data_IF_437516799454
#
_entry.id   IF_437516799454
#
_cell.length_a   1.000
_cell.length_b   1.000
_cell.length_c   1.000
_cell.angle_alpha   90.00
_cell.angle_beta   90.00
_cell.angle_gamma   90.00
#
_symmetry.space_group_name_H-M   'P 1'
#
loop_
_entity.id
_entity.type
_entity.pdbx_description
1 polymer ?
#
# COMPACT_ATOMS: atom_id res chain seq x y z
N UNK A 1 64.71 -143.90 -60.71
CA UNK A 1 64.73 -143.99 -62.43
C UNK A 1 65.83 -145.42 -62.95
N UNK A 2 67.02 -144.98 -61.90
CA UNK A 2 67.84 -146.31 -62.22
C UNK A 2 67.21 -147.25 -61.53
N UNK A 3 66.87 -147.67 -60.84
CA UNK A 3 66.23 -149.29 -60.49
C UNK A 3 65.88 -150.08 -61.24
N UNK A 4 64.62 -148.86 -62.32
CA UNK A 4 63.88 -149.66 -63.38
C UNK A 4 64.81 -149.98 -64.54
N UNK A 5 66.04 -150.07 -64.49
CA UNK A 5 66.64 -150.06 -65.53
C UNK A 5 67.44 -151.49 -66.11
N UNK A 6 67.49 -152.03 -64.49
CA UNK A 6 68.32 -153.15 -64.24
C UNK A 6 67.68 -154.56 -64.72
N UNK A 7 66.35 -154.26 -64.81
CA UNK A 7 65.53 -155.64 -65.02
C UNK A 7 65.42 -155.26 -67.21
N UNK A 8 65.49 -154.67 -67.42
CA UNK A 8 65.54 -154.27 -68.65
C UNK A 8 66.71 -154.72 -70.20
N UNK A 9 66.74 -156.00 -70.83
CA UNK A 9 67.15 -155.92 -71.65
C UNK A 9 67.93 -155.28 -72.46
N UNK A 10 69.33 -155.51 -72.75
CA UNK A 10 70.26 -154.19 -73.31
C UNK A 10 70.37 -153.42 -74.49
N UNK A 11 68.96 -153.89 -75.59
CA UNK A 11 68.56 -153.16 -76.64
C UNK A 11 67.10 -152.46 -76.12
N UNK A 12 66.82 -152.66 -74.96
CA UNK A 12 65.20 -151.72 -74.68
C UNK A 12 66.10 -150.69 -73.17
N UNK A 13 67.54 -150.28 -72.92
CA UNK A 13 67.55 -150.01 -71.85
C UNK A 13 68.01 -148.35 -73.13
N UNK A 14 67.70 -147.30 -72.19
CA UNK A 14 67.36 -145.80 -72.52
C UNK A 14 69.02 -145.29 -73.03
N UNK A 15 69.35 -145.20 -74.39
CA UNK A 15 70.44 -144.57 -74.47
C UNK A 15 71.03 -143.28 -73.19
N UNK A 16 72.47 -143.22 -72.97
CA UNK A 16 73.20 -142.27 -72.27
C UNK A 16 72.68 -140.88 -72.97
N UNK A 17 72.32 -140.42 -73.79
CA UNK A 17 71.86 -139.33 -74.11
C UNK A 17 70.02 -139.11 -73.93
N UNK A 18 69.20 -140.68 -73.67
CA UNK A 18 68.06 -140.33 -73.02
C UNK A 18 67.75 -139.93 -71.94
N UNK A 19 68.29 -140.60 -70.51
CA UNK A 19 68.94 -140.43 -69.71
C UNK A 19 69.47 -138.98 -69.32
N UNK A 20 69.99 -138.74 -70.08
CA UNK A 20 70.63 -136.86 -69.55
C UNK A 20 69.88 -136.03 -69.95
N UNK A 21 69.17 -136.23 -71.16
CA UNK A 21 67.78 -135.35 -71.36
C UNK A 21 66.51 -135.99 -70.48
N UNK A 22 66.26 -136.41 -70.11
CA UNK A 22 65.37 -136.50 -68.66
C UNK A 22 65.91 -135.96 -67.69
N UNK A 23 67.36 -136.24 -67.17
CA UNK A 23 67.73 -135.47 -65.79
C UNK A 23 67.93 -133.78 -66.32
N UNK A 24 68.11 -133.09 -67.17
CA UNK A 24 68.18 -131.80 -67.94
C UNK A 24 66.71 -131.29 -67.58
N UNK A 25 65.59 -132.28 -67.95
CA UNK A 25 64.31 -131.68 -68.17
C UNK A 25 64.11 -131.88 -66.62
N UNK A 26 64.32 -132.70 -65.73
CA UNK A 26 63.99 -132.46 -64.28
C UNK A 26 64.13 -131.42 -63.64
N UNK A 27 65.78 -131.18 -64.38
CA UNK A 27 66.60 -129.83 -63.29
C UNK A 27 66.10 -128.77 -64.11
N UNK A 28 65.85 -128.33 -65.33
CA UNK A 28 64.82 -127.18 -65.87
C UNK A 28 63.60 -127.33 -65.07
N UNK A 29 63.18 -128.27 -64.73
CA UNK A 29 61.32 -128.38 -64.05
C UNK A 29 61.44 -127.66 -62.50
N UNK A 30 62.41 -127.87 -61.70
CA UNK A 30 63.16 -127.64 -60.71
C UNK A 30 63.26 -126.36 -60.86
N UNK A 31 64.19 -125.60 -61.61
CA UNK A 31 64.71 -124.71 -62.27
C UNK A 31 63.31 -123.53 -61.92
N UNK A 32 62.51 -123.74 -63.10
CA UNK A 32 61.42 -122.66 -63.35
C UNK A 32 60.43 -122.97 -61.98
N UNK A 33 60.06 -123.81 -61.42
CA UNK A 33 59.60 -124.27 -60.16
C UNK A 33 60.41 -122.79 -58.89
N UNK A 34 61.57 -123.11 -59.17
CA UNK A 34 62.10 -122.19 -58.13
C UNK A 34 62.33 -120.96 -58.43
N UNK A 35 62.49 -120.23 -59.61
CA UNK A 35 62.11 -118.78 -60.48
C UNK A 35 60.64 -118.67 -60.11
N UNK A 36 59.26 -119.41 -60.37
CA UNK A 36 58.14 -118.79 -60.02
C UNK A 36 58.15 -118.67 -58.66
N UNK A 37 58.67 -120.02 -57.25
CA UNK A 37 58.65 -119.90 -56.25
C UNK A 37 59.09 -118.22 -56.18
N UNK A 38 60.42 -117.62 -56.17
CA UNK A 38 61.08 -116.31 -56.13
C UNK A 38 60.22 -115.43 -56.61
N UNK A 39 59.83 -115.24 -57.44
CA UNK A 39 59.06 -114.06 -58.22
C UNK A 39 57.76 -113.89 -57.10
N UNK A 40 57.10 -115.21 -56.66
CA UNK A 40 55.85 -115.11 -55.69
C UNK A 40 56.57 -114.54 -54.47
N UNK A 41 57.63 -115.04 -53.77
CA UNK A 41 57.98 -114.74 -52.67
C UNK A 41 58.25 -113.14 -52.78
N UNK A 42 58.69 -112.41 -54.27
CA UNK A 42 58.77 -111.05 -54.31
C UNK A 42 57.97 -110.08 -54.44
N UNK A 43 56.84 -110.94 -54.66
CA UNK A 43 55.42 -110.42 -54.69
C UNK A 43 55.05 -110.18 -53.40
N UNK A 44 54.84 -111.24 -52.91
CA UNK A 44 54.17 -111.05 -51.36
C UNK A 44 55.03 -110.02 -50.17
N UNK A 45 56.41 -110.13 -50.60
CA UNK A 45 57.00 -109.24 -50.28
C UNK A 45 57.05 -107.39 -50.31
N UNK A 46 56.67 -107.58 -51.66
CA UNK A 46 56.14 -105.88 -52.45
C UNK A 46 54.70 -105.61 -51.49
N UNK A 47 53.52 -106.34 -51.70
CA UNK A 47 52.68 -106.81 -50.90
C UNK A 47 52.51 -106.41 -49.81
N UNK A 48 53.12 -106.71 -49.10
CA UNK A 48 53.47 -106.83 -47.49
C UNK A 48 53.61 -105.12 -47.29
N UNK A 49 54.85 -104.66 -48.02
CA UNK A 49 55.52 -103.26 -47.94
C UNK A 49 54.41 -102.11 -48.49
N UNK A 50 53.78 -102.22 -48.98
CA UNK A 50 52.52 -101.94 -49.73
C UNK A 50 51.61 -101.95 -48.64
N UNK A 51 50.89 -102.90 -47.89
CA UNK A 51 50.17 -102.85 -46.59
C UNK A 51 50.02 -102.21 -45.60
N UNK A 52 51.90 -102.26 -45.26
CA UNK A 52 52.46 -101.36 -43.94
C UNK A 52 52.39 -99.84 -44.22
N UNK A 53 52.80 -99.77 -45.76
CA UNK A 53 52.77 -98.51 -46.27
C UNK A 53 50.78 -97.67 -45.87
N UNK A 54 49.97 -98.56 -45.98
CA UNK A 54 48.55 -98.37 -46.46
C UNK A 54 47.81 -98.39 -44.96
N UNK A 55 48.25 -99.10 -44.09
CA UNK A 55 48.63 -98.95 -42.61
C UNK A 55 48.45 -97.79 -42.06
N UNK A 56 49.54 -97.25 -42.27
CA UNK A 56 50.00 -96.53 -41.59
C UNK A 56 50.16 -94.84 -42.28
N UNK A 57 49.46 -94.61 -43.41
CA UNK A 57 48.57 -93.73 -44.18
C UNK A 57 46.90 -93.64 -43.43
N UNK A 58 46.33 -94.72 -42.98
CA UNK A 58 45.52 -94.98 -42.49
C UNK A 58 45.19 -94.50 -41.36
N UNK A 59 46.42 -94.98 -40.38
CA UNK A 59 46.67 -94.30 -39.14
C UNK A 59 46.61 -93.03 -39.06
N UNK A 60 47.36 -92.23 -40.04
CA UNK A 60 47.61 -90.80 -40.22
C UNK A 60 46.39 -90.09 -39.99
N UNK A 61 45.46 -90.39 -41.08
CA UNK A 61 44.20 -89.62 -41.83
C UNK A 61 43.47 -89.91 -40.27
N UNK A 62 43.42 -91.34 -39.59
CA UNK A 62 42.04 -91.32 -38.69
C UNK A 62 43.17 -90.18 -37.73
N UNK A 63 43.86 -89.74 -37.36
CA UNK A 63 44.55 -88.72 -36.23
C UNK A 63 44.44 -87.39 -36.85
N UNK A 64 44.30 -87.36 -38.01
CA UNK A 64 44.02 -86.29 -38.51
C UNK A 64 42.95 -85.26 -38.48
N UNK A 65 41.89 -86.60 -39.01
CA UNK A 65 41.08 -86.73 -38.85
C UNK A 65 40.34 -86.16 -37.36
N UNK A 66 40.95 -86.63 -36.53
CA UNK A 66 40.41 -86.73 -34.66
C UNK A 66 40.94 -85.31 -34.03
N UNK A 67 41.94 -84.93 -35.06
CA UNK A 67 42.37 -83.45 -34.67
C UNK A 67 41.88 -82.03 -35.08
N UNK A 68 41.25 -82.16 -36.82
CA UNK A 68 40.07 -81.54 -36.63
C UNK A 68 39.22 -80.91 -36.41
N UNK A 69 38.31 -82.48 -36.26
CA UNK A 69 37.08 -82.65 -34.96
C UNK A 69 37.36 -81.70 -33.74
N UNK A 70 38.66 -81.57 -33.11
CA UNK A 70 39.09 -80.77 -31.60
C UNK A 70 39.28 -79.63 -31.86
N UNK A 71 39.67 -79.56 -32.94
CA UNK A 71 39.79 -77.72 -33.25
C UNK A 71 38.49 -77.31 -33.89
N UNK A 72 37.65 -78.32 -34.72
CA UNK A 72 36.27 -77.40 -34.80
C UNK A 72 35.24 -77.50 -33.57
N UNK A 73 35.57 -78.19 -32.62
CA UNK A 73 35.00 -78.29 -31.42
C UNK A 73 35.52 -77.02 -30.47
N UNK A 74 37.05 -76.32 -30.50
CA UNK A 74 37.60 -75.74 -29.47
C UNK A 74 36.81 -74.62 -30.29
N UNK A 75 37.02 -74.17 -31.92
CA UNK A 75 36.05 -73.12 -32.63
C UNK A 75 34.75 -72.22 -32.61
N UNK A 76 34.32 -73.95 -31.89
CA UNK A 76 32.69 -73.67 -31.38
C UNK A 76 32.38 -73.77 -30.13
N UNK A 77 33.00 -73.27 -29.30
CA UNK A 77 33.72 -73.03 -27.90
C UNK A 77 33.49 -71.82 -27.80
N UNK A 78 34.25 -71.47 -28.46
CA UNK A 78 34.99 -70.00 -28.77
C UNK A 78 34.05 -69.09 -29.07
N UNK A 79 33.10 -69.61 -30.08
CA UNK A 79 32.41 -69.09 -30.87
C UNK A 79 31.16 -68.81 -29.93
N UNK A 80 30.88 -69.32 -28.88
CA UNK A 80 30.09 -69.62 -27.92
C UNK A 80 30.07 -68.62 -26.69
N UNK A 81 31.26 -68.34 -26.28
CA UNK A 81 31.69 -67.87 -25.17
C UNK A 81 31.74 -66.25 -25.92
N UNK A 82 32.07 -65.78 -27.04
CA UNK A 82 31.77 -64.73 -27.44
C UNK A 82 30.34 -64.13 -27.50
N UNK A 83 29.92 -65.34 -28.19
CA UNK A 83 27.86 -64.52 -28.25
C UNK A 83 27.45 -65.27 -26.92
N UNK A 84 27.66 -65.42 -25.78
CA UNK A 84 27.03 -65.16 -24.24
C UNK A 84 27.82 -63.44 -24.03
N UNK A 85 29.06 -63.01 -24.15
CA UNK A 85 29.30 -61.78 -23.91
C UNK A 85 28.71 -60.77 -24.45
N UNK A 86 28.66 -60.95 -26.07
CA UNK A 86 28.09 -59.77 -26.87
C UNK A 86 26.33 -60.32 -25.98
N UNK A 87 25.52 -61.21 -25.85
CA UNK A 87 24.41 -61.15 -25.12
C UNK A 87 24.45 -60.25 -23.81
N UNK A 88 25.48 -60.62 -22.84
CA UNK A 88 25.62 -59.99 -21.51
C UNK A 88 25.36 -58.76 -21.84
N UNK A 89 26.28 -58.15 -23.06
CA UNK A 89 26.78 -56.59 -23.10
C UNK A 89 25.29 -55.71 -23.72
N UNK A 90 24.44 -56.83 -24.74
CA UNK A 90 23.00 -55.87 -25.15
C UNK A 90 22.58 -56.15 -24.37
N UNK A 91 22.35 -56.78 -23.16
CA UNK A 91 21.35 -56.86 -22.05
C UNK A 91 21.78 -55.51 -21.10
N UNK A 92 23.01 -55.32 -20.71
CA UNK A 92 23.52 -53.98 -19.72
C UNK A 92 23.05 -52.84 -20.65
N UNK A 93 23.43 -52.44 -22.07
CA UNK A 93 22.65 -52.05 -22.63
C UNK A 93 21.38 -51.15 -22.72
N UNK A 94 20.72 -52.42 -23.02
CA UNK A 94 19.06 -52.31 -22.64
C UNK A 94 19.16 -52.02 -21.98
N UNK A 95 19.39 -52.19 -20.11
CA UNK A 95 19.23 -51.80 -19.21
C UNK A 95 19.44 -50.62 -18.73
N UNK A 96 20.87 -50.07 -19.43
CA UNK A 96 20.96 -48.35 -19.37
C UNK A 96 19.98 -47.61 -20.09
N UNK A 97 19.70 -48.20 -21.56
CA UNK A 97 18.68 -47.30 -21.77
C UNK A 97 17.38 -47.24 -21.17
N UNK A 98 16.72 -48.10 -20.57
CA UNK A 98 15.46 -48.56 -19.38
C UNK A 98 15.72 -47.30 -18.94
N UNK A 99 16.62 -46.87 -17.96
CA UNK A 99 17.22 -46.23 -16.95
C UNK A 99 17.25 -44.99 -17.02
N UNK A 100 17.23 -44.67 -18.61
CA UNK A 100 17.99 -43.34 -19.04
C UNK A 100 16.83 -42.70 -19.34
N UNK A 101 15.43 -43.39 -20.12
CA UNK A 101 14.46 -43.60 -20.72
C UNK A 101 13.26 -43.05 -19.51
N UNK A 102 13.69 -43.61 -18.03
CA UNK A 102 12.77 -43.49 -17.20
C UNK A 102 13.40 -42.28 -16.56
N UNK A 103 14.73 -41.62 -16.21
CA UNK A 103 15.02 -40.75 -15.51
C UNK A 103 14.54 -39.31 -16.68
N UNK A 104 14.60 -39.54 -17.89
CA UNK A 104 14.13 -38.30 -18.92
C UNK A 104 12.66 -38.27 -18.55
N UNK A 105 12.16 -38.77 -18.54
CA UNK A 105 10.70 -39.29 -18.41
C UNK A 105 9.96 -38.23 -16.40
N UNK A 106 11.22 -38.93 -15.61
CA UNK A 106 10.97 -38.71 -14.58
C UNK A 106 11.21 -36.75 -14.37
N UNK A 107 11.86 -36.48 -14.93
CA UNK A 107 12.47 -35.40 -15.40
C UNK A 107 11.53 -34.48 -15.68
N UNK A 108 11.04 -34.61 -17.04
CA UNK A 108 9.91 -34.06 -17.63
C UNK A 108 8.53 -34.12 -16.94
N UNK A 109 8.14 -34.81 -16.00
CA UNK A 109 6.53 -34.64 -15.13
C UNK A 109 7.32 -34.04 -13.91
N UNK A 110 8.40 -33.68 -13.32
CA UNK A 110 9.05 -32.76 -12.45
C UNK A 110 8.82 -31.62 -12.82
N UNK A 111 9.11 -31.22 -14.44
CA UNK A 111 9.36 -29.77 -14.61
C UNK A 111 7.33 -29.64 -15.21
N UNK A 112 6.93 -30.15 -15.44
CA UNK A 112 5.33 -30.06 -15.59
C UNK A 112 4.91 -29.40 -14.40
N UNK A 113 5.07 -30.12 -13.04
CA UNK A 113 4.72 -30.13 -12.16
C UNK A 113 4.65 -28.78 -11.54
N UNK A 114 6.48 -28.56 -11.64
CA UNK A 114 6.90 -26.87 -11.27
C UNK A 114 5.93 -25.80 -12.03
N UNK A 115 5.80 -26.01 -13.29
CA UNK A 115 5.12 -25.46 -14.35
C UNK A 115 3.82 -25.22 -13.61
N UNK A 116 3.00 -26.19 -13.69
CA UNK A 116 1.37 -26.11 -12.97
C UNK A 116 1.16 -24.91 -11.29
N UNK A 117 2.44 -25.47 -10.72
CA UNK A 117 2.48 -24.93 -9.66
C UNK A 117 2.76 -23.27 -9.81
N UNK A 118 3.50 -23.07 -10.51
CA UNK A 118 3.84 -21.59 -10.96
C UNK A 118 2.81 -20.96 -11.66
N UNK A 119 1.70 -21.38 -12.42
CA UNK A 119 0.72 -20.91 -12.87
C UNK A 119 -0.25 -20.87 -11.83
N UNK A 120 -0.71 -21.77 -10.77
CA UNK A 120 -1.53 -21.76 -9.90
C UNK A 120 -1.13 -20.50 -8.79
N UNK A 121 -0.14 -20.25 -9.05
CA UNK A 121 0.32 -18.97 -7.45
C UNK A 121 -0.18 -17.40 -8.47
N UNK A 122 0.60 -17.60 -9.98
CA UNK A 122 -0.02 -16.42 -10.95
C UNK A 122 -1.16 -16.17 -10.79
N UNK A 123 -2.15 -17.40 -10.80
CA UNK A 123 -3.64 -17.27 -11.00
C UNK A 123 -4.02 -16.91 -9.47
N UNK A 124 -3.30 -17.03 -8.58
CA UNK A 124 -4.16 -17.02 -7.02
C UNK A 124 -3.75 -15.08 -7.45
N UNK A 125 -2.69 -15.11 -7.00
CA UNK A 125 -1.64 -13.24 -6.98
C UNK A 125 -2.97 -12.37 -7.52
N UNK A 126 -3.40 -13.25 -9.01
CA UNK A 126 -4.09 -12.34 -10.47
C UNK A 126 -5.24 -11.91 -9.47
N UNK A 127 -6.15 -13.32 -9.02
CA UNK A 127 -7.43 -13.27 -8.38
C UNK A 127 -7.59 -12.26 -7.10
N UNK A 128 -6.27 -12.41 -6.68
CA UNK A 128 -6.14 -11.31 -5.05
C UNK A 128 -5.81 -9.97 -5.61
N UNK A 129 -5.26 -9.28 -6.86
CA UNK A 129 -4.75 -8.24 -7.17
C UNK A 129 -6.55 -7.41 -7.39
N UNK A 130 -7.34 -8.58 -7.99
CA UNK A 130 -8.98 -8.14 -8.43
C UNK A 130 -9.28 -7.77 -7.28
N UNK A 131 -9.25 -8.80 -6.51
CA UNK A 131 -10.18 -8.43 -4.87
C UNK A 131 -9.78 -6.95 -4.32
N UNK A 132 -8.54 -6.85 -4.24
CA UNK A 132 -8.40 -6.08 -3.64
C UNK A 132 -8.49 -4.38 -4.56
N UNK A 133 -8.81 -4.29 -5.58
CA UNK A 133 -8.84 -3.22 -7.17
C UNK A 133 -10.67 -2.99 -6.83
N UNK A 134 -11.35 -4.50 -6.19
CA UNK A 134 -12.96 -4.28 -5.81
C UNK A 134 -12.93 -3.39 -4.90
N UNK A 135 -12.36 -3.77 -3.85
CA UNK A 135 -12.73 -3.45 -2.61
C UNK A 135 -12.07 -1.89 -2.36
N UNK A 136 -10.96 -1.79 -2.66
CA UNK A 136 -10.78 0.14 -3.19
C UNK A 136 -11.51 0.77 -4.00
N UNK A 137 -12.09 0.05 -4.98
CA UNK A 137 -13.25 0.67 -5.83
C UNK A 137 -14.20 0.97 -5.08
N UNK A 138 -14.89 0.08 -4.20
CA UNK A 138 -16.21 0.12 -3.21
C UNK A 138 -15.65 1.23 -2.23
N UNK A 139 -14.62 1.23 -1.41
CA UNK A 139 -14.52 2.13 -0.28
C UNK A 139 -14.64 3.56 -1.16
N UNK A 140 -13.60 4.07 -2.43
CA UNK A 140 -13.53 5.14 -2.58
C UNK A 140 -15.29 5.91 -3.25
N UNK A 141 -16.53 4.35 -3.27
CA UNK A 141 -17.52 5.30 -4.00
C UNK A 141 -18.35 5.38 -2.71
N UNK A 142 -18.36 4.73 -1.82
CA UNK A 142 -18.54 4.91 -0.35
C UNK A 142 -18.05 6.55 -0.05
N UNK A 143 -16.86 6.63 0.14
CA UNK A 143 -16.21 8.04 0.57
C UNK A 143 -17.09 9.34 -0.27
N UNK A 144 -17.24 8.97 -1.39
CA UNK A 144 -17.59 9.84 -2.57
C UNK A 144 -18.82 10.23 -2.05
N UNK A 145 -19.93 8.92 -1.74
CA UNK A 145 -21.31 9.37 -1.76
C UNK A 145 -21.62 10.18 0.10
N UNK A 146 -20.55 9.66 0.89
CA UNK A 146 -20.58 10.63 1.82
C UNK A 146 -19.97 11.86 2.00
N UNK A 147 -19.40 12.12 1.37
CA UNK A 147 -18.49 13.87 0.57
C UNK A 147 -20.39 14.24 0.35
N UNK A 148 -20.45 13.68 -0.75
CA UNK A 148 -21.88 14.15 -0.97
C UNK A 148 -22.86 14.45 -0.47
N UNK A 149 -22.99 13.51 0.33
CA UNK A 149 -23.97 13.73 1.72
C UNK A 149 -23.83 14.70 2.81
N UNK A 150 -22.72 15.07 3.33
CA UNK A 150 -22.04 16.24 4.14
C UNK A 150 -22.11 17.06 3.17
N UNK A 151 -21.97 16.94 2.31
CA UNK A 151 -21.64 18.55 1.22
C UNK A 151 -23.32 18.94 0.95
N UNK A 152 -24.24 18.29 0.72
CA UNK A 152 -25.67 18.46 1.35
C UNK A 152 -26.18 18.99 1.82
N UNK A 153 -26.01 18.66 3.19
CA UNK A 153 -26.25 19.09 4.57
C UNK A 153 -25.37 20.35 4.65
N UNK A 154 -24.18 20.60 4.50
CA UNK A 154 -23.52 21.75 4.60
C UNK A 154 -24.41 22.84 3.68
N UNK A 155 -24.93 22.57 2.55
CA UNK A 155 -25.54 24.04 1.18
C UNK A 155 -26.66 24.05 2.26
N UNK A 156 -27.44 23.09 2.78
CA UNK A 156 -28.93 23.51 4.18
C UNK A 156 -28.70 23.96 5.46
N UNK A 157 -27.85 23.43 5.55
CA UNK A 157 -27.40 24.47 6.91
C UNK A 157 -27.12 25.85 6.63
N UNK A 158 -25.73 25.78 5.54
CA UNK A 158 -25.76 27.51 5.41
C UNK A 158 -27.11 28.21 4.52
N UNK A 159 -27.40 27.70 3.84
CA UNK A 159 -28.70 28.29 3.48
C UNK A 159 -30.02 28.98 4.75
N UNK A 160 -30.13 27.89 5.92
CA UNK A 160 -31.14 27.71 6.66
C UNK A 160 -30.34 29.16 7.65
N UNK A 161 -28.85 29.23 7.77
CA UNK A 161 -28.01 30.08 8.34
C UNK A 161 -28.17 31.70 7.93
N UNK A 162 -28.15 31.69 6.31
CA UNK A 162 -28.72 32.49 5.74
C UNK A 162 -29.93 33.05 6.08
N UNK A 163 -31.23 32.59 5.82
CA UNK A 163 -32.38 32.61 6.66
C UNK A 163 -32.58 33.29 8.09
N UNK A 164 -32.08 32.60 9.02
CA UNK A 164 -32.32 33.22 10.25
C UNK A 164 -31.34 34.65 10.24
N UNK A 165 -29.73 35.01 9.19
CA UNK A 165 -29.25 35.92 9.68
C UNK A 165 -30.67 36.91 8.72
N UNK A 166 -31.10 37.02 7.45
CA UNK A 166 -31.55 37.55 6.92
C UNK A 166 -33.22 38.55 8.35
N UNK A 167 -33.54 37.10 8.95
CA UNK A 167 -34.56 37.54 9.72
C UNK A 167 -33.87 38.54 11.21
N UNK A 168 -32.72 38.11 11.71
CA UNK A 168 -32.27 39.27 12.08
C UNK A 168 -31.84 40.14 11.85
N UNK A 169 -31.27 40.10 10.47
CA UNK A 169 -30.85 41.65 10.04
C UNK A 169 -31.88 42.38 9.96
N UNK A 170 -33.47 41.99 10.23
CA UNK A 170 -34.58 43.47 9.96
C UNK A 170 -34.18 44.31 10.92
N UNK A 171 -33.57 44.29 11.56
CA UNK A 171 -33.29 45.68 12.00
C UNK A 171 -34.24 46.46 12.19
N UNK A 172 -34.94 47.16 12.45
CA UNK A 172 -35.49 48.14 11.37
C UNK A 172 -34.65 49.73 12.03
N UNK A 173 -34.11 50.77 11.19
CA UNK A 173 -33.40 51.83 11.38
C UNK A 173 -34.45 52.91 11.71
N UNK A 174 -35.17 52.32 13.10
CA UNK A 174 -36.46 53.48 13.52
C UNK A 174 -35.44 54.14 15.00
N UNK A 175 -34.70 54.09 15.08
CA UNK A 175 -33.92 55.09 15.97
C UNK A 175 -33.27 56.48 15.11
N UNK A 176 -34.25 57.75 15.46
CA UNK A 176 -33.27 58.55 15.24
C UNK A 176 -32.99 59.92 16.73
N UNK A 177 -32.22 60.77 16.43
CA UNK A 177 -31.99 61.81 17.71
C UNK A 177 -33.36 62.45 18.26
N UNK A 178 -34.60 62.02 17.19
CA UNK A 178 -35.76 63.47 17.77
C UNK A 178 -36.29 62.39 18.10
N UNK A 179 -36.33 61.18 18.91
CA UNK A 179 -37.00 60.23 19.63
C UNK A 179 -36.66 59.97 20.94
N UNK A 180 -35.25 60.79 21.33
CA UNK A 180 -34.45 60.40 22.66
C UNK A 180 -35.40 61.82 23.46
N UNK A 181 -36.35 61.27 24.28
CA UNK A 181 -36.79 61.97 25.60
C UNK A 181 -35.63 61.85 26.90
N UNK A 182 -35.53 63.20 27.15
CA UNK A 182 -35.31 63.26 28.47
C UNK A 182 -35.95 62.76 29.73
N UNK A 183 -35.28 62.00 30.89
CA UNK A 183 -36.31 61.88 32.15
C UNK A 183 -35.40 63.29 32.83
N UNK A 184 -36.10 64.16 32.95
CA UNK A 184 -35.63 65.66 33.74
C UNK A 184 -36.69 65.64 34.88
N UNK A 185 -35.54 65.17 35.85
CA UNK A 185 -36.46 65.13 37.11
C UNK A 185 -36.90 66.50 37.98
N UNK A 186 -36.15 67.37 37.18
CA UNK A 186 -36.31 69.08 37.55
C UNK A 186 -36.40 69.99 36.86
N UNK A 187 -37.43 70.59 35.40
CA UNK A 187 -37.68 71.03 34.61
C UNK A 187 -37.05 72.74 35.03
N UNK A 188 -36.83 73.26 35.84
CA UNK A 188 -36.33 74.49 35.98
C UNK A 188 -34.65 73.99 36.19
N UNK A 189 -33.84 73.14 35.94
CA UNK A 189 -32.75 72.76 36.32
C UNK A 189 -32.11 72.51 34.52
N UNK A 190 -33.24 71.75 33.86
CA UNK A 190 -32.81 71.54 32.81
C UNK A 190 -34.14 71.25 31.72
N UNK A 191 -33.76 72.10 30.60
CA UNK A 191 -34.68 72.12 29.45
C UNK A 191 -33.95 71.27 28.21
N UNK A 192 -34.73 70.31 27.86
CA UNK A 192 -35.36 69.73 26.59
C UNK A 192 -36.01 70.73 25.02
N UNK A 193 -34.96 71.20 23.51
CA UNK A 193 -35.85 71.86 23.16
C UNK A 193 -35.30 70.60 21.90
N UNK A 194 -36.06 69.77 21.57
CA UNK A 194 -36.49 68.85 20.39
C UNK A 194 -34.86 67.83 20.58
N UNK A 195 -33.68 67.33 20.07
CA UNK A 195 -32.88 66.95 20.72
C UNK A 195 -31.63 67.70 21.14
N UNK A 196 -32.09 68.63 21.57
CA UNK A 196 -31.10 69.66 22.49
C UNK A 196 -31.23 69.77 23.61
N UNK A 197 -30.42 69.43 24.60
CA UNK A 197 -30.29 69.65 25.88
C UNK A 197 -29.64 70.59 26.78
N UNK A 198 -30.52 71.60 27.53
CA UNK A 198 -29.64 72.88 27.98
C UNK A 198 -29.68 72.78 29.31
N UNK A 199 -28.99 73.04 29.99
CA UNK A 199 -28.36 73.73 31.88
C UNK A 199 -29.20 74.65 31.28
N UNK A 200 -29.68 74.92 32.68
CA UNK A 200 -30.56 76.45 33.20
C UNK A 200 -29.07 76.68 34.15
N UNK A 201 -29.25 78.23 34.62
CA UNK A 201 -28.77 78.48 35.77
C UNK A 201 -29.41 78.38 36.90
N UNK A 202 -30.24 77.03 37.30
CA UNK A 202 -30.90 76.47 38.17
C UNK A 202 -30.45 75.80 38.98
N UNK A 203 -29.65 75.33 40.14
CA UNK A 203 -28.65 74.48 40.73
C UNK A 203 -28.09 74.03 40.29
N UNK A 204 -26.78 73.31 40.64
CA UNK A 204 -25.41 73.00 40.61
C UNK A 204 -24.95 72.05 39.06
N UNK A 205 -25.82 71.23 38.58
CA UNK A 205 -25.14 70.19 38.14
C UNK A 205 -26.39 69.30 37.96
N UNK A 206 -26.53 68.56 36.97
CA UNK A 206 -27.68 67.66 35.98
C UNK A 206 -27.78 66.47 35.28
N UNK A 207 -27.51 65.63 35.39
CA UNK A 207 -27.79 64.20 34.93
C UNK A 207 -29.09 64.14 34.48
N UNK A 208 -29.14 63.06 33.15
CA UNK A 208 -30.28 62.91 32.47
C UNK A 208 -29.74 62.02 31.74
N UNK A 209 -31.00 61.33 31.83
CA UNK A 209 -31.06 59.95 31.05
C UNK A 209 -31.46 60.01 30.56
N UNK A 210 -32.38 59.04 29.19
CA UNK A 210 -32.82 59.27 27.98
C UNK A 210 -33.58 58.07 27.50
N UNK A 211 -34.77 58.42 27.43
CA UNK A 211 -36.07 57.36 26.43
C UNK A 211 -35.49 57.21 25.34
N UNK A 212 -35.46 56.30 24.30
CA UNK A 212 -36.35 55.06 25.17
C UNK A 212 -35.21 54.13 25.54
N UNK A 213 -35.25 52.57 26.38
CA UNK A 213 -34.71 52.05 27.00
C UNK A 213 -33.94 51.17 25.90
N UNK A 214 -32.88 50.77 26.18
CA UNK A 214 -31.77 49.57 24.89
C UNK A 214 -31.92 48.37 25.57
N UNK A 215 -32.61 47.38 25.29
CA UNK A 215 -32.57 46.04 25.38
C UNK A 215 -31.98 45.21 24.55
N UNK A 216 -31.08 45.44 23.32
CA UNK A 216 -30.54 44.80 22.19
C UNK A 216 -29.74 45.57 21.62
N UNK A 217 -28.86 44.98 20.50
CA UNK A 217 -28.14 45.71 19.73
C UNK A 217 -27.79 46.45 20.08
N UNK A 218 -26.25 46.85 19.12
CA UNK A 218 -25.18 48.27 19.32
C UNK A 218 -25.94 48.96 19.22
N UNK A 219 -26.02 50.04 19.80
CA UNK A 219 -26.76 51.14 19.79
C UNK A 219 -25.38 52.38 20.10
N UNK A 220 -25.40 53.02 18.82
CA UNK A 220 -24.26 54.62 18.78
C UNK A 220 -25.17 55.92 19.39
N UNK A 221 -24.49 55.74 20.37
CA UNK A 221 -25.18 57.60 20.92
C UNK A 221 -23.87 58.79 20.58
N UNK A 222 -24.32 59.42 20.33
CA UNK A 222 -23.53 60.85 20.05
C UNK A 222 -24.53 61.96 20.30
N UNK A 223 -23.50 63.21 20.38
CA UNK A 223 -23.89 64.17 20.49
C UNK A 223 -22.73 65.57 20.38
N UNK A 224 -23.08 66.69 20.45
CA UNK A 224 -22.41 68.44 19.96
C UNK A 224 -22.19 68.56 21.15
N UNK A 225 -21.17 69.14 21.63
CA UNK A 225 -20.79 70.14 22.92
C UNK A 225 -20.68 71.07 22.99
N UNK A 226 -21.15 72.25 23.68
CA UNK A 226 -21.31 73.66 23.44
C UNK A 226 -21.47 74.07 24.52
N UNK A 227 -20.84 75.45 24.55
CA UNK A 227 -20.72 76.32 25.60
C UNK A 227 -20.52 75.86 27.48
N UNK A 228 -19.55 74.92 26.86
CA UNK A 228 -19.39 74.27 28.51
C UNK A 228 -17.64 74.26 29.04
N UNK A 229 -17.40 75.69 29.52
CA UNK A 229 -16.08 76.33 29.54
C UNK A 229 -15.20 75.69 30.56
N UNK A 230 -15.70 74.82 31.45
CA UNK A 230 -15.25 74.00 32.61
C UNK A 230 -14.96 72.55 32.29
N UNK A 231 -14.20 71.74 33.13
CA UNK A 231 -13.44 70.00 32.81
C UNK A 231 -15.15 69.19 33.29
N UNK A 232 -16.17 69.75 33.71
CA UNK A 232 -17.07 68.22 34.57
C UNK A 232 -18.37 68.13 33.49
N UNK A 233 -18.00 67.49 32.52
CA UNK A 233 -18.82 67.05 31.59
C UNK A 233 -18.55 65.38 31.52
N UNK A 234 -19.32 64.61 31.42
CA UNK A 234 -19.33 62.77 31.27
C UNK A 234 -21.01 62.53 30.39
N UNK A 235 -20.88 61.61 29.97
CA UNK A 235 -21.80 61.01 29.27
C UNK A 235 -21.88 59.62 29.44
N UNK A 236 -22.29 58.60 29.14
CA UNK A 236 -22.11 57.27 29.57
C UNK A 236 -23.63 56.35 29.35
N UNK A 237 -23.76 55.33 30.19
CA UNK A 237 -24.59 54.10 30.26
C UNK A 237 -25.42 54.19 31.34
N UNK A 238 -26.06 53.76 31.94
CA UNK A 238 -26.84 53.54 33.05
C UNK A 238 -27.70 51.95 33.24
N UNK A 239 -27.79 51.31 34.11
CA UNK A 239 -28.93 50.57 34.49
C UNK A 239 -30.38 51.14 34.15
N UNK A 240 -31.18 50.43 33.35
CA UNK A 240 -32.43 51.21 32.94
C UNK A 240 -33.08 51.39 34.11
N UNK A 241 -33.07 50.70 35.32
CA UNK A 241 -33.12 51.14 37.08
C UNK A 241 -33.13 52.47 37.40
N UNK A 242 -32.00 53.07 36.87
CA UNK A 242 -31.31 53.90 37.19
C UNK A 242 -32.33 55.76 37.30
N UNK A 243 -32.89 56.11 38.17
CA UNK A 243 -33.56 57.39 38.17
C UNK A 243 -32.57 58.42 38.97
N UNK A 244 -32.06 59.43 38.45
CA UNK A 244 -31.37 60.55 38.36
C UNK A 244 -32.46 61.60 39.24
N UNK A 245 -31.56 62.32 40.58
CA UNK A 245 -32.66 63.66 40.78
C UNK A 245 -31.67 65.06 40.32
N UNK A 246 -32.23 65.77 40.69
CA UNK A 246 -32.36 66.97 40.38
C UNK A 246 -31.05 67.70 41.25
N UNK A 247 -29.64 68.11 40.40
CA UNK A 247 -28.30 68.45 41.41
C UNK A 247 -27.69 67.33 41.44
N UNK A 248 -28.10 65.87 41.13
CA UNK A 248 -27.47 64.55 41.59
C UNK A 248 -26.81 64.75 40.31
N UNK A 249 -25.25 63.83 40.88
CA UNK A 249 -24.42 63.55 40.34
C UNK A 249 -24.52 61.80 39.95
N UNK A 250 -23.83 61.67 38.25
CA UNK A 250 -24.17 60.09 38.32
C UNK A 250 -23.39 58.63 38.84
N UNK A 251 -22.25 59.26 39.39
CA UNK A 251 -21.44 58.88 40.45
C UNK A 251 -21.85 59.34 42.11
N UNK A 252 -23.16 59.04 42.52
CA UNK A 252 -23.19 59.12 43.85
C UNK A 252 -24.16 58.06 44.37
N UNK A 253 -24.02 57.41 45.67
CA UNK A 253 -24.42 56.73 46.39
C UNK A 253 -24.98 55.26 45.35
N UNK A 254 -25.85 54.73 45.34
CA UNK A 254 -25.61 53.25 44.62
C UNK A 254 -25.83 53.57 43.28
N UNK A 255 -25.76 54.17 42.48
CA UNK A 255 -25.72 54.34 41.03
C UNK A 255 -24.10 54.56 40.77
N UNK A 256 -22.90 54.78 41.68
CA UNK A 256 -21.90 54.29 40.99
C UNK A 256 -21.60 52.58 40.87
N UNK A 257 -22.20 51.84 40.90
CA UNK A 257 -22.33 50.22 40.35
C UNK A 257 -23.41 50.25 39.24
N UNK A 258 -23.98 51.51 38.85
CA UNK A 258 -25.30 50.85 38.15
C UNK A 258 -25.00 51.66 36.64
N UNK A 259 -23.32 52.26 36.64
CA UNK A 259 -23.54 53.69 35.60
C UNK A 259 -21.82 53.34 34.99
N UNK A 260 -21.62 53.48 33.88
CA UNK A 260 -20.44 53.57 33.35
C UNK A 260 -20.27 54.81 32.11
N UNK A 261 -19.54 55.43 32.73
CA UNK A 261 -18.72 57.43 32.37
C UNK A 261 -17.86 57.30 31.62
N UNK A 262 -18.03 58.20 30.92
CA UNK A 262 -16.79 58.47 29.80
C UNK A 262 -16.87 60.08 30.22
N UNK A 263 -15.46 60.47 31.07
CA UNK A 263 -15.39 61.73 31.48
C UNK A 263 -14.88 62.82 30.42
N UNK A 264 -15.02 63.92 30.32
CA UNK A 264 -14.21 64.94 29.26
C UNK A 264 -12.86 64.64 29.62
N UNK A 265 -12.36 64.24 30.19
CA UNK A 265 -10.69 63.97 30.42
C UNK A 265 -9.98 62.85 29.30
N UNK A 266 -11.18 62.07 28.93
CA UNK A 266 -10.87 60.54 28.38
C UNK A 266 -10.94 59.40 29.43
N UNK A 267 -11.13 59.51 30.71
CA UNK A 267 -11.39 58.86 31.16
C UNK A 267 -12.80 57.90 31.18
N UNK A 268 -12.29 56.45 31.09
CA UNK A 268 -13.65 55.83 31.25
C UNK A 268 -13.35 54.73 32.47
N UNK A 269 -14.88 55.30 33.59
CA UNK A 269 -14.95 54.71 35.25
C UNK A 269 -16.15 54.07 34.88
N UNK A 270 -16.79 53.24 35.88
CA UNK A 270 -17.17 52.13 36.63
C UNK A 270 -16.57 52.14 38.08
N UNK A 271 -17.32 50.74 38.93
CA UNK A 271 -16.67 50.55 40.03
C UNK A 271 -15.13 50.60 40.01
N UNK A 272 -14.76 50.85 41.07
CA UNK A 272 -13.12 51.14 41.28
C UNK A 272 -12.14 52.12 40.35
N UNK A 273 -11.25 51.45 39.61
CA UNK A 273 -9.92 52.45 39.52
C UNK A 273 -10.55 53.31 37.79
N UNK A 274 -10.18 54.67 37.33
CA UNK A 274 -10.76 54.77 36.05
C UNK A 274 -9.39 54.01 35.31
N UNK A 275 -9.98 53.80 34.05
CA UNK A 275 -9.63 53.53 32.48
C UNK A 275 -8.78 54.99 31.60
N UNK A 276 -7.86 55.23 31.50
CA UNK A 276 -7.00 55.98 30.95
C UNK A 276 -6.57 55.42 29.69
N UNK A 277 -6.40 56.71 28.68
CA UNK A 277 -5.72 56.41 27.49
C UNK A 277 -6.62 56.52 26.39
N UNK A 278 -7.87 57.30 26.59
CA UNK A 278 -8.84 57.65 25.46
C UNK A 278 -8.91 59.06 25.16
N UNK A 279 -9.34 59.99 24.02
CA UNK A 279 -9.14 61.21 23.78
C UNK A 279 -10.46 61.88 24.43
N UNK A 280 -9.63 62.83 24.80
CA UNK A 280 -10.16 63.81 25.14
C UNK A 280 -11.85 64.61 24.64
N UNK A 281 -12.74 65.04 25.82
CA UNK A 281 -14.13 65.45 24.95
C UNK A 281 -13.62 67.24 24.55
N UNK A 282 -13.31 68.14 24.01
CA UNK A 282 -13.67 69.34 24.01
C UNK A 282 -14.71 69.65 23.40
N UNK A 283 -14.67 71.07 24.03
CA UNK A 283 -15.86 72.21 23.72
C UNK A 283 -16.13 72.55 21.96
N UNK A 284 -16.93 72.77 21.61
CA UNK A 284 -17.26 72.52 20.14
C UNK A 284 -17.11 71.48 19.56
N UNK A 285 -17.10 70.18 19.98
CA UNK A 285 -17.09 68.71 19.50
C UNK A 285 -17.91 67.90 19.65
N UNK A 286 -17.88 67.14 18.32
CA UNK A 286 -18.85 65.97 18.70
C UNK A 286 -18.00 64.88 18.77
N UNK A 287 -18.72 64.08 19.88
CA UNK A 287 -18.38 62.69 20.52
C UNK A 287 -19.81 61.88 20.59
N UNK A 288 -19.19 60.44 20.20
CA UNK A 288 -20.26 59.25 19.92
C UNK A 288 -19.41 58.18 20.78
N UNK A 289 -20.34 56.97 21.50
CA UNK A 289 -20.15 55.96 21.82
C UNK A 289 -20.81 54.70 21.45
N UNK A 290 -20.14 53.80 21.83
CA UNK A 290 -20.55 52.52 21.23
C UNK A 290 -20.32 51.70 22.55
N UNK A 291 -21.25 50.64 22.93
CA UNK A 291 -20.95 49.75 24.47
C UNK A 291 -20.13 48.70 24.61
N UNK A 292 -19.37 48.69 23.32
CA UNK A 292 -19.32 47.44 22.48
C UNK A 292 -17.68 46.93 23.44
N UNK A 293 -16.96 47.44 24.35
CA UNK A 293 -16.00 47.31 25.48
C UNK A 293 -16.15 47.13 26.31
N UNK A 294 -17.49 46.70 27.25
CA UNK A 294 -17.96 46.60 28.54
C UNK A 294 -19.00 45.39 28.10
N UNK A 295 -18.24 44.41 28.53
CA UNK A 295 -19.34 42.78 28.63
C UNK A 295 -19.95 42.64 29.83
N UNK A 296 -21.27 41.89 29.63
CA UNK A 296 -21.95 41.40 30.96
C UNK A 296 -22.93 42.93 31.49
N UNK A 297 -22.89 43.92 30.34
CA UNK A 297 -23.97 44.89 30.69
C UNK A 297 -25.39 44.68 30.72
N UNK A 298 -26.14 45.48 31.95
CA UNK A 298 -27.58 45.06 32.20
C UNK A 298 -28.40 44.63 30.90
N UNK A 299 -29.60 43.89 30.93
CA UNK A 299 -30.36 43.77 29.69
C UNK A 299 -31.17 44.39 29.45
N UNK A 300 -31.24 45.62 30.31
CA UNK A 300 -31.69 46.74 29.93
C UNK A 300 -31.30 48.36 30.39
N UNK A 301 -30.29 48.86 29.45
CA UNK A 301 -29.93 50.31 29.61
C UNK A 301 -29.92 51.52 29.03
N UNK A 302 -29.92 52.90 29.73
CA UNK A 302 -30.36 53.86 28.98
C UNK A 302 -28.89 54.89 28.98
N UNK A 303 -29.07 55.67 28.02
CA UNK A 303 -27.74 56.69 27.81
C UNK A 303 -28.32 57.37 28.55
N UNK A 304 -27.36 58.31 29.17
CA UNK A 304 -26.84 59.57 29.83
C UNK A 304 -26.33 60.66 29.55
N UNK A 305 -26.02 61.79 30.05
CA UNK A 305 -25.00 62.83 29.92
C UNK A 305 -25.54 63.55 31.53
N UNK A 306 -24.40 64.33 31.57
CA UNK A 306 -24.19 65.14 32.85
C UNK A 306 -23.58 66.77 32.79
N UNK A 307 -24.12 67.31 33.21
CA UNK A 307 -23.90 68.87 32.66
C UNK A 307 -23.87 69.55 33.85
N UNK A 308 -22.49 70.43 33.95
CA UNK A 308 -22.05 70.90 35.06
C UNK A 308 -22.24 72.44 34.95
N UNK A 309 -21.83 72.76 33.90
CA UNK A 309 -22.07 74.44 33.35
C UNK A 309 -23.27 75.06 33.16
N UNK A 310 -23.38 75.88 33.82
CA UNK A 310 -24.52 76.70 33.49
C UNK A 310 -24.67 77.28 31.96
N UNK A 311 -26.21 77.06 31.21
CA UNK A 311 -25.99 77.56 29.68
C UNK A 311 -25.31 76.49 29.03
N UNK A 312 -24.94 75.48 29.53
CA UNK A 312 -24.28 74.50 28.41
C UNK A 312 -25.34 73.55 28.13
N UNK A 313 -24.92 73.10 26.43
CA UNK A 313 -25.83 72.29 25.91
C UNK A 313 -25.30 71.58 25.14
N UNK A 314 -25.85 70.11 25.17
CA UNK A 314 -25.38 69.00 24.68
C UNK A 314 -26.25 69.10 23.68
N UNK A 315 -26.20 69.05 21.84
CA UNK A 315 -27.01 68.60 20.94
C UNK A 315 -27.05 67.15 20.08
N UNK A 316 -28.03 66.37 20.69
CA UNK A 316 -28.07 65.01 20.31
C UNK A 316 -27.53 64.91 18.61
N UNK A 317 -26.60 63.99 18.05
CA UNK A 317 -26.42 63.73 16.43
C UNK A 317 -26.74 62.94 16.09
N UNK A 318 -26.55 61.85 17.05
CA UNK A 318 -26.40 60.34 16.40
C UNK A 318 -27.46 59.41 17.90
N UNK A 319 -28.50 58.86 17.24
CA UNK A 319 -29.03 57.50 18.28
C UNK A 319 -29.83 56.56 17.43
N UNK A 320 -28.81 55.41 16.68
CA UNK A 320 -29.30 54.96 15.35
C UNK A 320 -28.37 53.47 16.09
N UNK A 321 -29.11 52.36 15.78
CA UNK A 321 -28.56 51.11 15.76
C UNK A 321 -27.91 50.84 14.54
N UNK A 322 -26.31 49.92 14.64
CA UNK A 322 -25.44 49.40 13.92
C UNK A 322 -25.46 48.25 14.08
N UNK A 323 -25.12 47.76 12.60
CA UNK A 323 -24.47 46.29 12.59
C UNK A 323 -23.48 46.33 13.10
N UNK A 324 -22.71 46.83 13.21
CA UNK A 324 -21.23 46.27 13.53
C UNK A 324 -20.80 47.71 14.43
N UNK A 325 -20.28 47.58 15.49
CA UNK A 325 -19.14 48.68 16.15
C UNK A 325 -17.92 49.29 15.17
N UNK A 326 -18.52 50.69 15.12
CA UNK A 326 -17.09 51.41 14.82
C UNK A 326 -15.60 51.37 15.32
N UNK A 327 -15.76 50.98 16.38
CA UNK A 327 -14.46 50.40 17.44
C UNK A 327 -13.39 49.46 16.70
N UNK A 328 -12.13 50.34 16.64
CA UNK A 328 -11.64 49.35 15.79
C UNK A 328 -10.68 48.34 16.79
N UNK A 329 -11.10 47.29 17.03
CA UNK A 329 -10.56 46.10 17.39
C UNK A 329 -8.87 45.45 17.10
N UNK A 330 -7.93 45.35 17.81
CA UNK A 330 -6.63 45.21 18.47
C UNK A 330 -5.43 46.23 18.30
N UNK A 331 -6.29 46.99 19.09
CA UNK A 331 -5.29 48.08 19.06
C UNK A 331 -4.46 47.80 20.74
N UNK A 332 -3.20 47.92 20.53
CA UNK A 332 -1.99 48.24 21.76
C UNK A 332 -3.07 48.91 23.01
N UNK A 333 -3.25 48.01 23.61
CA UNK A 333 -3.96 48.77 24.78
C UNK A 333 -5.25 48.74 25.35
N UNK A 334 -5.88 48.20 24.11
CA UNK A 334 -7.43 48.01 24.26
C UNK A 334 -7.91 46.98 25.18
N UNK A 335 -8.59 47.81 26.35
CA UNK A 335 -8.82 46.78 27.65
C UNK A 335 -10.58 46.78 27.33
N UNK A 336 -11.06 45.31 27.44
CA UNK A 336 -12.30 44.70 28.32
C UNK A 336 -12.26 44.87 29.72
N UNK A 337 -13.74 44.74 29.46
CA UNK A 337 -13.83 45.38 30.99
C UNK A 337 -15.57 44.72 31.65
N UNK A 338 -15.88 44.28 32.36
CA UNK A 338 -16.67 43.60 33.07
C UNK A 338 -17.54 44.76 33.42
N UNK A 339 -19.10 44.85 33.51
CA UNK A 339 -20.02 45.29 34.42
C UNK A 339 -20.05 44.86 35.94
N UNK A 340 -20.16 44.95 36.59
CA UNK A 340 -20.48 45.19 38.11
C UNK A 340 -19.31 44.65 39.22
N UNK A 341 -18.10 44.83 38.42
CA UNK A 341 -16.89 44.72 38.68
C UNK A 341 -15.78 45.74 38.79
N UNK A 342 -14.72 45.19 39.62
CA UNK A 342 -14.06 46.58 40.22
C UNK A 342 -13.08 46.53 39.09
N UNK A 343 -12.89 47.69 38.33
CA UNK A 343 -12.16 47.82 37.54
C UNK A 343 -10.52 48.15 38.02
N UNK A 344 -9.99 47.62 37.29
CA UNK A 344 -8.22 47.72 37.99
C UNK A 344 -7.02 48.45 36.79
N UNK A 345 -6.64 49.61 37.33
CA UNK A 345 -5.52 50.62 35.69
C UNK A 345 -4.35 49.70 35.45
#
# INVERSE_FOLDING_TARGET
>A
MLESMISKIPSQRPSVQSLLQSNIMQLVSVIEKSNEEKESQQSIEQLNKENNELKTKYQLLEVEKEQEKQRALSEIDKLKEEKIKALSENDKLKQEKIKALAEKDQEKIQALVEKDKTIAVKEQEKQKELQEKQNAQSERDLEKRRADTEHAEVIRLTAEITRQNQSLLSVPSSLNPNMLVGIIPGPDHVIQQDNKIIKTNKGRESTVAFNPVITSGIVRFGGFLEKHPNCYFSFGIADSSVVFGSNEWPYVGENKKKTVRYDKDGDLKHIGDQINGNSRIYENKSVAMEPVSVINIPSSIRFYIYLWDNNSQFTITQFENVQYSSAKGGIEGQKIVEWGKEWKK
#
